data_IF_053055922922
#
_entry.id   IF_053055922922
#
_cell.length_a   1.000
_cell.length_b   1.000
_cell.length_c   1.000
_cell.angle_alpha   90.00
_cell.angle_beta   90.00
_cell.angle_gamma   90.00
#
_symmetry.space_group_name_H-M   'P 1'
#
loop_
_entity.id
_entity.type
_entity.pdbx_description
1 polymer ?
#
# COMPACT_ATOMS: atom_id res chain seq x y z
N UNK A 1 -37.17 -15.05 6.62
CA UNK A 1 -35.88 -15.05 8.04
C UNK A 1 -34.77 -15.10 7.77
N UNK A 2 -34.43 -13.83 7.70
CA UNK A 2 -32.89 -12.91 7.21
C UNK A 2 -32.45 -13.93 6.21
N UNK A 3 -32.33 -12.75 5.25
CA UNK A 3 -32.16 -13.44 3.53
C UNK A 3 -30.60 -12.67 3.57
N UNK A 4 -30.28 -11.42 4.08
CA UNK A 4 -28.45 -10.85 4.34
C UNK A 4 -28.04 -10.78 5.54
N UNK A 5 -26.88 -11.25 6.55
CA UNK A 5 -26.31 -10.75 7.21
C UNK A 5 -24.80 -10.72 6.89
N UNK A 6 -25.38 -9.11 7.45
CA UNK A 6 -23.56 -8.53 6.98
C UNK A 6 -22.56 -8.98 8.73
N UNK A 7 -21.43 -9.50 8.16
CA UNK A 7 -20.74 -9.79 9.75
C UNK A 7 -19.56 -8.96 9.13
N UNK A 8 -18.65 -8.39 10.17
CA UNK A 8 -17.33 -7.83 10.07
C UNK A 8 -16.40 -9.48 10.63
N UNK A 9 -15.44 -9.70 9.70
CA UNK A 9 -14.57 -10.64 10.11
C UNK A 9 -13.30 -9.70 10.47
N UNK A 10 -12.55 -10.88 11.50
CA UNK A 10 -10.98 -10.68 11.64
C UNK A 10 -10.44 -12.07 11.05
N UNK A 11 -9.46 -12.14 10.12
CA UNK A 11 -8.53 -13.40 9.78
C UNK A 11 -7.15 -13.14 9.97
N UNK A 12 -6.52 -13.95 10.54
CA UNK A 12 -5.27 -13.93 9.87
C UNK A 12 -4.56 -14.89 8.90
N UNK A 13 -3.75 -14.39 7.91
CA UNK A 13 -3.55 -15.68 6.26
C UNK A 13 -2.27 -15.83 6.93
N UNK A 14 -2.06 -16.95 6.84
CA UNK A 14 -0.25 -16.86 6.49
C UNK A 14 0.02 -17.75 4.91
N UNK A 15 1.40 -17.32 4.61
CA UNK A 15 1.79 -17.79 3.11
C UNK A 15 2.21 -19.27 3.20
N UNK A 16 1.39 -20.12 2.27
CA UNK A 16 1.48 -21.59 2.29
C UNK A 16 2.59 -21.83 0.89
N UNK A 17 3.29 -23.14 0.96
CA UNK A 17 4.31 -23.41 0.06
C UNK A 17 3.70 -23.83 -1.06
N UNK A 18 2.53 -23.66 -1.64
CA UNK A 18 1.44 -23.13 -3.04
C UNK A 18 1.90 -22.56 -3.39
N UNK A 19 1.80 -22.55 -5.34
CA UNK A 19 2.19 -21.83 -6.03
C UNK A 19 0.27 -20.48 -6.16
N UNK A 20 0.26 -19.54 -6.68
CA UNK A 20 -0.67 -18.84 -6.97
C UNK A 20 -1.52 -19.32 -7.64
N UNK A 21 -1.30 -19.97 -8.46
CA UNK A 21 -1.91 -20.89 -9.51
C UNK A 21 -2.31 -22.06 -9.37
N UNK A 22 -2.30 -22.29 -7.99
CA UNK A 22 -2.60 -23.85 -7.98
C UNK A 22 -4.10 -23.89 -7.69
N UNK A 23 -4.67 -24.54 -8.89
CA UNK A 23 -5.97 -25.14 -8.42
C UNK A 23 -6.22 -26.23 -7.41
N UNK A 24 -5.57 -26.28 -6.33
CA UNK A 24 -4.82 -26.85 -5.17
C UNK A 24 -5.87 -26.08 -4.47
N UNK A 25 -6.48 -26.56 -3.52
CA UNK A 25 -7.29 -25.86 -2.45
C UNK A 25 -6.35 -25.26 -1.40
N UNK A 26 -6.18 -24.40 -0.77
CA UNK A 26 -5.64 -23.85 0.00
C UNK A 26 -5.36 -24.29 1.43
N UNK A 27 -6.64 -24.87 1.83
CA UNK A 27 -6.63 -25.46 3.12
C UNK A 27 -5.70 -26.79 2.72
N UNK A 28 -5.32 -27.35 1.74
CA UNK A 28 -4.52 -28.77 1.23
C UNK A 28 -3.04 -27.92 1.45
N UNK A 29 -2.38 -26.93 1.43
CA UNK A 29 -1.25 -26.88 1.24
C UNK A 29 -0.74 -26.24 2.75
N UNK A 30 0.61 -26.94 2.91
CA UNK A 30 1.53 -26.56 4.57
C UNK A 30 1.57 -24.96 4.00
N UNK A 31 2.14 -24.54 5.88
CA UNK A 31 2.48 -23.07 5.60
C UNK A 31 3.71 -23.15 5.47
N UNK A 32 4.75 -22.24 4.17
CA UNK A 32 5.54 -21.80 4.41
C UNK A 32 6.41 -21.28 5.76
N UNK A 33 7.70 -22.29 6.08
CA UNK A 33 8.57 -21.75 6.77
C UNK A 33 8.92 -20.33 6.89
N UNK A 34 8.54 -19.57 8.01
CA UNK A 34 8.86 -18.40 8.36
C UNK A 34 7.82 -17.34 6.80
N UNK A 35 6.90 -17.96 6.34
CA UNK A 35 5.42 -17.14 5.37
C UNK A 35 5.54 -16.09 6.31
N UNK A 36 5.02 -14.95 4.93
CA UNK A 36 4.37 -13.66 5.60
C UNK A 36 3.14 -14.00 6.01
N UNK A 37 3.20 -13.16 7.00
CA UNK A 37 1.24 -13.31 8.18
C UNK A 37 0.67 -11.91 7.57
N UNK A 38 -0.24 -12.04 6.91
CA UNK A 38 -1.33 -10.98 6.39
C UNK A 38 -2.57 -10.98 7.98
N UNK A 39 -2.77 -10.10 8.29
CA UNK A 39 -3.88 -9.17 8.81
C UNK A 39 -5.38 -8.83 8.31
N UNK A 40 -5.85 -9.66 7.95
CA UNK A 40 -7.30 -8.76 7.12
C UNK A 40 -8.25 -8.74 8.08
N UNK A 41 -8.81 -7.44 7.88
CA UNK A 41 -10.57 -7.53 8.43
C UNK A 41 -11.14 -6.30 7.69
N UNK A 42 -12.43 -7.07 7.37
CA UNK A 42 -13.72 -6.07 6.79
C UNK A 42 -14.75 -7.13 6.53
N UNK A 43 -15.82 -6.48 6.35
CA UNK A 43 -17.02 -6.94 5.91
C UNK A 43 -17.76 -8.02 5.20
N UNK A 44 -17.96 -8.75 5.61
CA UNK A 44 -18.21 -10.14 4.70
C UNK A 44 -20.01 -9.86 4.74
N UNK A 45 -20.62 -9.93 3.25
CA UNK A 45 -22.08 -9.97 2.91
C UNK A 45 -22.37 -11.37 2.71
N UNK A 46 -22.71 -12.28 3.63
CA UNK A 46 -23.51 -13.61 3.33
C UNK A 46 -25.22 -13.43 2.50
N UNK A 47 -24.44 -13.35 1.03
CA UNK A 47 -26.00 -13.69 0.02
C UNK A 47 -26.09 -14.97 -0.08
N UNK A 48 -26.90 -15.74 -0.45
CA UNK A 48 -27.01 -17.06 -0.76
C UNK A 48 -26.62 -17.41 -1.31
N UNK A 49 -26.61 -16.70 -2.83
CA UNK A 49 -26.37 -17.22 -3.96
C UNK A 49 -24.91 -16.43 -4.38
N UNK A 50 -24.02 -15.54 -4.04
CA UNK A 50 -22.83 -15.33 -4.27
C UNK A 50 -22.19 -14.52 -2.73
N UNK A 51 -21.67 -14.57 -1.95
CA UNK A 51 -20.64 -13.79 -0.72
C UNK A 51 -20.03 -12.66 -1.37
N UNK A 52 -20.46 -11.02 -1.14
CA UNK A 52 -19.74 -10.59 -1.54
C UNK A 52 -18.86 -10.14 -0.58
N UNK A 53 -17.10 -10.00 -0.91
CA UNK A 53 -16.34 -10.25 0.46
C UNK A 53 -15.46 -8.94 -0.12
N UNK A 54 -15.60 -7.95 0.61
CA UNK A 54 -14.53 -6.60 1.08
C UNK A 54 -13.48 -6.75 2.08
N UNK A 55 -12.26 -7.74 1.84
CA UNK A 55 -11.64 -7.53 3.22
C UNK A 55 -10.32 -6.66 2.75
N UNK A 56 -9.54 -5.61 3.62
CA UNK A 56 -8.42 -4.94 3.54
C UNK A 56 -7.60 -6.05 4.53
N UNK A 57 -6.37 -6.08 3.90
CA UNK A 57 -5.19 -7.05 4.23
C UNK A 57 -3.96 -6.05 4.70
N UNK A 58 -3.39 -6.62 6.10
CA UNK A 58 -2.26 -5.56 6.14
C UNK A 58 -1.18 -6.36 6.56
N UNK A 59 0.10 -6.31 6.42
CA UNK A 59 0.93 -7.39 6.51
C UNK A 59 0.85 -6.83 7.84
N UNK A 60 1.01 -8.26 9.07
CA UNK A 60 1.11 -7.92 10.57
C UNK A 60 2.47 -8.01 10.58
N UNK A 61 3.72 -8.21 10.15
CA UNK A 61 5.56 -8.05 10.22
C UNK A 61 5.75 -6.82 9.67
N UNK A 62 4.81 -5.58 9.65
CA UNK A 62 5.09 -4.36 8.68
C UNK A 62 5.90 -3.52 9.97
N UNK A 63 6.98 -3.15 10.42
CA UNK A 63 7.73 -2.40 10.33
C UNK A 63 7.51 -1.37 10.01
N UNK A 64 6.62 0.27 10.57
CA UNK A 64 6.28 1.00 9.85
C UNK A 64 7.10 1.68 9.37
N UNK A 65 6.96 2.60 8.15
CA UNK A 65 8.49 2.80 7.20
C UNK A 65 8.30 4.18 8.18
N UNK A 66 9.84 4.24 8.81
CA UNK A 66 10.34 5.56 9.23
C UNK A 66 11.04 6.46 8.36
N UNK A 67 9.94 7.52 7.50
CA UNK A 67 10.04 8.35 7.00
C UNK A 67 11.16 9.33 7.84
N UNK A 68 12.20 9.58 7.63
CA UNK A 68 12.80 10.35 8.31
C UNK A 68 12.95 11.75 7.58
N UNK A 69 11.93 12.36 8.32
CA UNK A 69 11.98 14.11 7.98
C UNK A 69 13.10 14.12 8.55
N UNK A 70 14.10 14.41 7.23
CA UNK A 70 15.54 15.31 7.73
C UNK A 70 15.19 16.77 7.74
N UNK A 71 16.52 17.06 8.84
CA UNK A 71 16.24 18.42 9.36
C UNK A 71 16.59 19.39 7.87
N UNK A 72 16.69 19.72 6.88
CA UNK A 72 17.26 19.78 5.57
C UNK A 72 16.25 21.23 4.93
N UNK A 73 14.60 21.12 5.16
CA UNK A 73 13.22 21.97 5.31
C UNK A 73 13.74 23.14 6.03
N UNK A 74 14.67 23.04 7.04
CA UNK A 74 15.02 24.12 8.45
C UNK A 74 16.38 25.62 7.22
N UNK A 75 17.29 24.09 6.55
CA UNK A 75 18.47 24.91 6.15
C UNK A 75 17.92 25.69 4.53
N UNK A 76 17.49 25.15 3.84
CA UNK A 76 16.27 26.02 2.56
C UNK A 76 15.82 27.03 2.90
N UNK A 77 15.21 27.13 4.25
CA UNK A 77 14.28 28.49 4.69
C UNK A 77 15.75 29.71 4.88
N UNK A 78 16.57 29.28 5.22
CA UNK A 78 18.18 30.56 5.53
C UNK A 78 18.57 30.86 4.42
N UNK A 79 18.41 30.07 3.13
CA UNK A 79 18.80 30.63 1.84
C UNK A 79 18.14 31.40 1.23
N UNK A 80 16.75 30.93 1.33
CA UNK A 80 15.80 32.20 0.81
C UNK A 80 15.79 33.73 1.13
N UNK A 81 16.12 33.69 2.12
CA UNK A 81 16.79 35.35 2.69
C UNK A 81 18.17 35.83 2.01
N UNK A 82 18.87 34.98 1.00
CA UNK A 82 20.05 35.52 0.12
C UNK A 82 19.19 35.07 -1.17
N UNK A 83 18.51 36.19 -1.84
CA UNK A 83 17.93 36.08 -3.36
C UNK A 83 18.75 36.54 -4.40
N UNK A 84 19.87 36.05 -4.74
CA UNK A 84 20.84 36.30 -5.22
C UNK A 84 20.06 37.07 -6.81
N UNK A 85 20.25 38.17 -7.15
CA UNK A 85 19.47 38.53 -8.40
C UNK A 85 20.44 38.20 -9.75
N UNK A 86 20.11 36.97 -10.06
CA UNK A 86 20.89 36.58 -10.77
C UNK A 86 19.79 36.85 -12.51
N UNK A 87 20.70 37.64 -13.14
CA UNK A 87 19.72 38.54 -14.10
C UNK A 87 20.11 37.51 -15.32
N UNK A 88 19.29 36.54 -15.61
CA UNK A 88 19.82 35.97 -16.79
C UNK A 88 19.43 36.54 -18.45
N UNK A 89 20.11 37.37 -18.47
CA UNK A 89 19.77 37.49 -20.35
C UNK A 89 19.82 36.36 -21.16
N UNK A 90 18.67 36.08 -20.96
CA UNK A 90 18.17 35.67 -22.30
C UNK A 90 18.02 36.38 -24.02
N UNK A 91 19.38 35.95 -24.54
CA UNK A 91 19.31 36.75 -26.11
C UNK A 91 18.79 35.74 -26.64
N UNK A 92 17.67 35.24 -26.98
CA UNK A 92 16.81 34.59 -28.36
C UNK A 92 17.55 35.67 -29.39
N UNK A 93 18.42 34.86 -30.15
CA UNK A 93 18.44 35.04 -31.53
C UNK A 93 17.88 34.50 -32.29
N UNK A 94 16.53 34.86 -33.29
CA UNK A 94 16.12 34.50 -33.87
C UNK A 94 16.38 34.73 -35.13
N UNK A 95 16.32 33.58 -35.81
CA UNK A 95 16.63 33.63 -37.21
C UNK A 95 15.82 33.24 -38.32
N UNK A 96 15.14 34.48 -38.68
CA UNK A 96 13.56 33.86 -39.66
C UNK A 96 14.35 33.61 -41.29
N UNK A 97 14.72 32.93 -41.85
CA UNK A 97 15.03 32.63 -43.30
C UNK A 97 14.54 31.55 -43.89
#
# INVERSE_FOLDING_TARGET
VDMTTLRTLNLSLMETECGPSGRANPDDCDFKENGVIKECSGPVLFLQSSPEIDLNCVDASSDPVLVQRGRFGRFLRKIRRFRPRIKFNIHAHGSVG
#
